data_IF_595582584670
#
_entry.id   IF_595582584670
#
_cell.length_a   1.000
_cell.length_b   1.000
_cell.length_c   1.000
_cell.angle_alpha   90.00
_cell.angle_beta   90.00
_cell.angle_gamma   90.00
#
_symmetry.space_group_name_H-M   'P 1'
#
loop_
_entity.id
_entity.type
_entity.pdbx_description
1 polymer ?
#
# COMPACT_ATOMS: atom_id res chain seq x y z
N UNK A 1 -13.50 -13.47 6.04
CA UNK A 1 -12.43 -13.89 5.05
C UNK A 1 -11.41 -12.38 5.12
N UNK A 2 -10.10 -12.39 5.68
CA UNK A 2 -9.23 -11.40 5.61
C UNK A 2 -9.00 -11.40 4.07
N UNK A 3 -9.09 -10.11 3.81
CA UNK A 3 -8.48 -9.37 2.18
C UNK A 3 -7.44 -9.02 2.34
N UNK A 4 -6.43 -9.31 2.90
CA UNK A 4 -4.99 -8.43 2.68
C UNK A 4 -4.26 -7.25 1.23
N UNK A 5 -4.47 -6.05 1.71
CA UNK A 5 -3.85 -5.34 0.91
C UNK A 5 -2.86 -4.49 1.33
N UNK A 6 -2.16 -3.59 0.42
CA UNK A 6 -0.49 -3.42 0.60
C UNK A 6 -0.97 -2.04 -0.03
N UNK A 7 0.50 -1.28 0.52
CA UNK A 7 0.43 -0.05 0.41
C UNK A 7 2.18 -0.23 0.51
N UNK A 8 2.53 0.80 -0.29
CA UNK A 8 3.96 0.99 -1.25
C UNK A 8 4.14 2.34 -0.81
N UNK A 9 4.96 2.56 0.43
CA UNK A 9 5.29 3.98 0.59
C UNK A 9 6.68 4.00 1.05
N UNK A 10 7.54 5.78 0.66
CA UNK A 10 8.49 5.75 1.49
C UNK A 10 8.99 5.53 3.21
N UNK A 11 9.91 4.98 3.24
CA UNK A 11 10.36 4.94 4.60
C UNK A 11 9.74 6.14 6.26
N UNK A 12 10.54 7.37 5.51
CA UNK A 12 10.04 8.76 6.05
C UNK A 12 8.89 9.02 6.61
N UNK A 13 7.74 9.15 5.46
CA UNK A 13 6.60 9.56 5.60
C UNK A 13 5.12 8.38 7.01
N UNK A 14 6.24 6.68 6.46
CA UNK A 14 5.67 5.93 7.00
C UNK A 14 6.28 5.92 8.59
N UNK A 15 7.52 6.47 9.29
CA UNK A 15 8.16 6.80 10.51
C UNK A 15 7.08 7.66 10.93
N UNK A 16 6.56 8.64 10.55
CA UNK A 16 5.86 9.71 10.72
C UNK A 16 4.48 9.19 11.36
N UNK A 17 3.82 8.43 10.70
CA UNK A 17 2.48 7.77 10.67
C UNK A 17 2.48 6.81 12.41
N UNK A 18 3.93 5.88 12.30
CA UNK A 18 3.99 5.42 13.07
C UNK A 18 4.01 5.98 14.71
N UNK A 19 4.49 7.34 14.64
CA UNK A 19 4.89 8.31 15.88
C UNK A 19 3.29 8.66 15.94
N UNK A 20 2.36 8.35 15.27
CA UNK A 20 0.88 9.21 15.56
C UNK A 20 -0.45 8.42 15.73
N UNK A 21 0.51 6.94 15.63
CA UNK A 21 -0.66 5.89 15.50
C UNK A 21 -1.89 6.18 13.99
N UNK A 22 -1.33 7.08 13.13
CA UNK A 22 -2.35 7.20 11.86
C UNK A 22 -1.18 7.71 10.58
N UNK A 23 -2.18 6.63 9.22
CA UNK A 23 -1.21 7.51 8.33
C UNK A 23 -2.71 8.08 7.06
N UNK A 24 -2.33 9.42 6.99
CA UNK A 24 -3.14 10.16 6.44
C UNK A 24 -2.98 10.10 5.00
N UNK A 25 -2.52 9.19 4.24
CA UNK A 25 -1.54 8.87 2.80
C UNK A 25 -0.43 9.79 2.70
N UNK A 26 -0.06 9.63 1.10
CA UNK A 26 0.61 9.98 0.82
C UNK A 26 0.75 11.35 -0.53
N UNK A 27 1.40 12.02 -0.72
CA UNK A 27 1.14 13.42 -1.71
C UNK A 27 -0.17 12.96 -2.35
N UNK A 28 0.01 12.16 -3.24
CA UNK A 28 -0.97 11.68 -4.46
C UNK A 28 -2.16 11.50 -3.82
N UNK A 29 -2.39 10.96 -2.71
CA UNK A 29 -3.45 10.35 -1.97
C UNK A 29 -4.30 11.60 -1.65
N UNK A 30 -3.44 12.21 -0.91
CA UNK A 30 -4.40 13.60 -0.92
C UNK A 30 -4.99 14.26 -1.65
N UNK A 31 -4.44 14.13 -2.56
CA UNK A 31 -4.59 15.05 -4.20
C UNK A 31 -5.56 14.41 -4.39
N UNK A 32 -6.12 12.90 -4.76
CA UNK A 32 -6.81 12.15 -5.17
C UNK A 32 -7.87 12.06 -4.08
N UNK A 33 -7.80 12.36 -2.75
CA UNK A 33 -8.72 12.49 -1.99
C UNK A 33 -9.23 10.99 -1.03
N UNK A 34 -8.29 10.20 -1.37
CA UNK A 34 -8.34 8.78 -0.99
C UNK A 34 -7.01 7.89 -0.70
N UNK A 35 -6.91 6.95 0.36
CA UNK A 35 -5.49 6.47 0.24
C UNK A 35 -5.33 5.00 -0.66
N UNK A 36 -4.46 5.05 -1.76
CA UNK A 36 -4.28 4.24 -2.91
C UNK A 36 -3.75 3.05 -1.94
N UNK A 37 -4.23 1.76 -2.50
CA UNK A 37 -3.41 0.35 -2.24
C UNK A 37 -3.60 -0.46 -3.26
N UNK A 38 -3.05 -1.75 -3.06
CA UNK A 38 -3.31 -2.58 -4.30
C UNK A 38 -3.30 -3.91 -3.36
N UNK A 39 -3.79 -4.87 -4.19
CA UNK A 39 -4.30 -6.15 -3.93
C UNK A 39 -2.79 -6.84 -4.21
N UNK A 40 -2.73 -8.79 -3.69
CA UNK A 40 -1.08 -8.75 -4.11
C UNK A 40 -0.50 -9.18 -5.69
N UNK A 41 -1.99 -9.70 -6.43
CA UNK A 41 -1.86 -9.43 -7.63
C UNK A 41 -1.11 -8.49 -8.28
N UNK A 42 -1.86 -6.86 -7.86
CA UNK A 42 -1.61 -5.95 -8.12
C UNK A 42 -0.30 -5.08 -7.54
N UNK A 43 0.42 -5.66 -6.51
CA UNK A 43 1.55 -4.99 -5.69
C UNK A 43 2.75 -4.73 -6.78
N UNK A 44 3.24 -5.78 -7.45
CA UNK A 44 4.36 -5.74 -7.91
C UNK A 44 4.66 -4.82 -9.18
N UNK A 45 3.10 -4.39 -10.11
CA UNK A 45 3.32 -3.90 -10.91
C UNK A 45 3.04 -2.47 -10.48
N UNK A 46 2.45 -2.07 -9.87
CA UNK A 46 2.15 -0.51 -8.83
C UNK A 46 3.54 -0.60 -8.37
N UNK A 47 4.60 -1.13 -8.12
CA UNK A 47 6.34 -0.88 -7.31
C UNK A 47 6.71 -0.40 -9.39
N UNK A 48 6.86 -1.38 -9.96
CA UNK A 48 7.33 -1.65 -11.56
C UNK A 48 6.94 0.31 -12.17
N UNK A 49 5.57 0.61 -12.06
CA UNK A 49 5.10 1.64 -12.48
C UNK A 49 5.30 2.95 -11.80
N UNK A 50 4.93 3.11 -10.49
CA UNK A 50 5.54 4.23 -9.93
C UNK A 50 6.24 4.76 -8.97
N UNK A 51 6.89 3.44 -8.79
CA UNK A 51 8.36 3.45 -7.97
C UNK A 51 9.68 3.03 -8.53
N UNK A 52 9.27 2.69 -9.69
CA UNK A 52 10.85 2.17 -10.61
C UNK A 52 12.37 2.99 -9.71
N UNK A 53 13.14 2.32 -9.53
CA UNK A 53 14.64 3.26 -9.59
C UNK A 53 14.36 3.51 -7.76
N UNK A 54 13.51 3.44 -7.43
CA UNK A 54 13.34 4.25 -5.81
C UNK A 54 13.56 3.16 -4.67
N UNK A 55 14.25 3.63 -3.60
CA UNK A 55 14.75 2.58 -2.73
C UNK A 55 14.36 3.51 -1.49
N UNK A 56 14.53 3.13 -0.41
CA UNK A 56 13.60 3.38 1.18
C UNK A 56 12.52 3.36 1.04
N UNK A 57 11.78 2.63 0.34
CA UNK A 57 10.38 1.79 0.26
C UNK A 57 10.11 0.97 1.40
N UNK A 58 8.88 1.04 2.42
CA UNK A 58 8.39 -0.31 2.33
C UNK A 58 6.91 -0.70 1.49
N UNK A 59 7.07 -1.89 2.30
CA UNK A 59 6.07 -2.57 1.68
C UNK A 59 4.89 -2.77 2.99
N UNK A 60 3.97 -2.09 3.20
CA UNK A 60 3.18 -2.22 4.38
C UNK A 60 1.43 -3.26 4.10
N UNK A 61 1.34 -4.30 4.34
CA UNK A 61 0.14 -5.15 4.94
C UNK A 61 -0.94 -4.94 5.91
N UNK A 62 -2.46 -4.40 4.82
CA UNK A 62 -3.25 -4.35 5.79
C UNK A 62 -4.73 -5.35 6.05
N UNK A 63 -4.70 -5.43 6.97
CA UNK A 63 -6.14 -6.15 6.87
C UNK A 63 -7.49 -5.05 6.57
N UNK A 64 -8.03 -5.10 4.94
CA UNK A 64 -8.46 -4.87 4.42
C UNK A 64 -10.26 -5.04 5.34
N UNK A 65 -10.49 -6.06 5.76
CA UNK A 65 -11.37 -6.25 6.34
C UNK A 65 -12.02 -5.19 7.54
N UNK A 66 -10.81 -4.83 8.11
CA UNK A 66 -11.11 -4.33 9.42
C UNK A 66 -11.36 -2.53 8.63
N UNK A 67 -11.43 -2.42 7.73
CA UNK A 67 -11.87 -0.71 7.40
C UNK A 67 -13.13 -0.77 6.92
N UNK A 68 -13.66 -1.70 6.66
CA UNK A 68 -15.47 -1.46 6.65
C UNK A 68 -15.78 -0.94 5.18
N UNK A 69 -16.61 0.03 4.84
CA UNK A 69 -17.31 0.77 4.28
C UNK A 69 -16.26 1.90 3.47
N UNK A 70 -16.05 2.34 4.22
CA UNK A 70 -14.45 3.09 3.95
C UNK A 70 -13.61 2.71 2.91
N UNK A 71 -13.46 1.34 2.78
CA UNK A 71 -12.62 0.75 2.12
C UNK A 71 -13.84 0.46 0.47
N UNK A 72 -13.12 0.85 -0.60
CA UNK A 72 -13.88 0.82 -1.54
C UNK A 72 -12.86 0.23 -2.92
N UNK A 73 -13.64 -0.71 -3.65
CA UNK A 73 -12.88 -1.41 -4.79
C UNK A 73 -13.35 -0.62 -6.02
N UNK A 74 -12.72 -0.01 -6.23
CA UNK A 74 -12.89 1.46 -7.40
C UNK A 74 -11.99 0.58 -8.81
N UNK A 75 -13.06 0.79 -9.91
CA UNK A 75 -12.14 0.71 -11.37
C UNK A 75 -11.17 1.81 -11.76
N UNK A 76 -9.94 1.34 -11.93
CA UNK A 76 -8.58 1.99 -11.80
C UNK A 76 -8.23 1.36 -13.63
N UNK A 77 -7.00 1.83 -13.29
CA UNK A 77 -6.09 0.84 -14.78
C UNK A 77 -6.28 -0.28 -15.30
N UNK A 78 -6.37 -0.23 -16.26
CA UNK A 78 -6.78 -1.54 -16.97
C UNK A 78 -7.80 -2.58 -16.65
N UNK A 79 -9.18 -1.60 -16.47
CA UNK A 79 -10.81 -1.85 -15.54
C UNK A 79 -10.38 -2.57 -14.48
N UNK A 80 -9.66 -3.24 -13.95
CA UNK A 80 -9.60 -3.52 -12.58
C UNK A 80 -9.54 -2.76 -11.38
N UNK A 81 -10.18 -3.70 -10.21
CA UNK A 81 -10.50 -2.89 -9.31
C UNK A 81 -9.52 -2.48 -8.45
N UNK A 82 -9.20 -1.49 -8.28
CA UNK A 82 -8.51 -1.07 -7.14
C UNK A 82 -8.73 -0.57 -5.48
N UNK A 83 -8.27 -1.47 -4.22
CA UNK A 83 -8.62 -0.73 -2.92
C UNK A 83 -7.91 0.36 -2.85
N UNK A 84 -9.35 1.42 -2.24
CA UNK A 84 -8.94 2.43 -2.07
C UNK A 84 -9.56 2.85 -0.57
N UNK A 85 -9.09 3.53 0.26
CA UNK A 85 -9.87 3.83 1.56
C UNK A 85 -9.93 5.66 1.18
N UNK A 86 -11.39 5.72 1.68
CA UNK A 86 -11.73 7.00 1.64
C UNK A 86 -11.57 7.18 3.41
N UNK A 87 -10.50 8.09 3.85
CA UNK A 87 -10.44 8.30 5.01
C UNK A 87 -8.66 8.14 5.53
N UNK A 88 -8.21 8.11 6.36
CA UNK A 88 -7.31 7.88 7.33
C UNK A 88 -6.96 6.24 7.92
N UNK A 89 -5.47 5.99 7.52
CA UNK A 89 -5.37 4.58 7.71
C UNK A 89 -5.12 4.44 9.21
N UNK A 90 -5.83 3.90 10.02
CA UNK A 90 -5.40 3.59 11.59
C UNK A 90 -4.53 2.37 11.68
N UNK A 91 -3.62 2.65 12.16
CA UNK A 91 -2.19 1.23 12.06
C UNK A 91 -2.63 0.32 12.81
N UNK A 92 -3.55 -0.18 13.90
CA UNK A 92 -4.43 -1.25 14.07
C UNK A 92 -4.69 -1.81 13.28
N UNK A 93 -5.02 -1.76 12.16
CA UNK A 93 -5.45 -2.41 10.44
C UNK A 93 -4.11 -2.88 9.82
N UNK A 94 -2.49 -2.63 10.37
CA UNK A 94 -1.48 -2.85 9.99
C UNK A 94 -1.18 -4.22 10.71
N UNK A 95 -0.81 -5.43 9.91
CA UNK A 95 -0.87 -6.61 9.97
C UNK A 95 0.91 -7.11 10.04
N UNK A 96 1.31 -6.07 8.99
CA UNK A 96 3.09 -5.83 9.15
C UNK A 96 3.76 -4.89 8.28
N UNK A 97 4.88 -4.55 8.53
CA UNK A 97 5.55 -3.78 7.92
C UNK A 97 6.86 -4.10 7.60
N UNK A 98 7.28 -4.47 5.88
CA UNK A 98 8.91 -4.66 5.62
C UNK A 98 9.47 -3.72 4.89
N UNK A 99 10.48 -4.06 4.35
CA UNK A 99 11.29 -3.09 3.62
C UNK A 99 11.29 -3.91 2.27
N UNK A 100 11.23 -2.48 1.37
CA UNK A 100 10.93 -3.16 -0.18
C UNK A 100 11.88 -2.98 -1.10
N UNK A 101 13.18 -3.86 -0.43
CA UNK A 101 14.30 -3.28 -1.47
C UNK A 101 14.61 -3.61 -2.93
N UNK A 102 15.20 -2.28 -3.72
CA UNK A 102 15.42 -2.28 -4.99
C UNK A 102 16.77 -3.25 -5.30
N UNK A 103 16.83 -4.78 -6.06
CA UNK A 103 17.37 -5.76 -6.84
C UNK A 103 18.30 -5.09 -7.71
N UNK A 104 19.21 -5.64 -8.04
CA UNK A 104 20.15 -5.76 -8.80
C UNK A 104 19.66 -5.30 -10.76
N UNK A 105 18.84 -6.36 -10.62
CA UNK A 105 17.84 -5.93 -11.74
C UNK A 105 16.91 -4.49 -11.63
N UNK A 106 17.02 -4.24 -11.05
CA UNK A 106 16.07 -2.72 -10.90
C UNK A 106 14.64 -3.05 -10.53
N UNK A 107 14.22 -4.52 -10.27
CA UNK A 107 13.11 -4.28 -9.33
C UNK A 107 13.15 -4.79 -8.15
N UNK A 108 11.89 -4.43 -7.48
CA UNK A 108 11.67 -4.57 -6.21
C UNK A 108 11.30 -5.64 -5.77
N UNK A 109 11.80 -5.85 -4.47
CA UNK A 109 11.85 -7.18 -3.99
C UNK A 109 10.77 -7.99 -2.99
N UNK A 110 9.60 -8.22 -3.20
CA UNK A 110 8.94 -8.62 -2.55
C UNK A 110 8.83 -9.46 -1.71
N UNK A 111 8.27 -9.74 -0.57
CA UNK A 111 7.96 -11.10 0.29
C UNK A 111 6.77 -12.00 -0.04
N UNK A 112 7.33 -13.36 0.56
CA UNK A 112 5.39 -13.69 0.30
C UNK A 112 4.30 -12.89 0.31
N UNK A 113 3.33 -12.56 -0.46
CA UNK A 113 2.08 -11.75 -0.45
C UNK A 113 1.10 -12.73 -0.25
N UNK A 114 -0.37 -12.50 0.24
CA UNK A 114 -1.51 -13.17 0.14
C UNK A 114 -1.64 -14.28 -1.04
N UNK A 115 -1.65 -15.44 -0.73
CA UNK A 115 -2.18 -16.31 -1.96
C UNK A 115 -0.72 -16.48 -3.01
N UNK A 116 0.14 -16.07 -2.76
CA UNK A 116 1.59 -16.91 -3.31
C UNK A 116 2.11 -17.99 -2.35
#
# INVERSE_FOLDING_TARGET
MSQIIYKITPQAPWREAEANGRFTGAPIDIVDGFIHFSTAEQAEETAAKHFSGQTDLLLVAIDGASLGDALKFEVSRGGALFPHLHGVLDLKAVLWVKPLPLGADGTHQFPALEGQ
#
